data_IF_198392637320
#
_entry.id   IF_198392637320
#
_cell.length_a   1.000
_cell.length_b   1.000
_cell.length_c   1.000
_cell.angle_alpha   90.00
_cell.angle_beta   90.00
_cell.angle_gamma   90.00
#
_symmetry.space_group_name_H-M   'P 1'
#
loop_
_entity.id
_entity.type
_entity.pdbx_description
1 polymer ?
#
# COMPACT_ATOMS: atom_id res chain seq x y z
N UNK A 1 -7.02 13.71 12.09
CA UNK A 1 -8.74 13.04 11.56
C UNK A 1 -8.96 11.90 11.69
N UNK A 2 -9.42 11.47 13.26
CA UNK A 2 -10.09 9.67 13.10
C UNK A 2 -10.86 9.33 12.03
N UNK A 3 -10.47 8.96 11.37
CA UNK A 3 -11.24 7.57 10.18
C UNK A 3 -11.93 7.05 10.87
N UNK A 4 -13.34 6.77 11.16
CA UNK A 4 -14.09 6.55 12.69
C UNK A 4 -15.09 5.02 11.79
N UNK A 5 -14.45 5.02 10.40
CA UNK A 5 -15.45 4.13 9.88
C UNK A 5 -14.84 3.17 9.44
N UNK A 6 -14.85 1.62 9.51
CA UNK A 6 -13.73 0.53 9.47
C UNK A 6 -13.65 0.57 7.77
N UNK A 7 -15.02 0.57 6.76
CA UNK A 7 -14.76 0.20 5.38
C UNK A 7 -13.99 1.56 4.43
N UNK A 8 -14.30 2.70 5.51
CA UNK A 8 -13.22 3.99 4.77
C UNK A 8 -11.41 3.43 4.78
N UNK A 9 -11.14 3.05 6.54
CA UNK A 9 -9.79 2.35 6.33
C UNK A 9 -8.60 1.38 6.06
N UNK A 10 -10.16 0.69 5.49
CA UNK A 10 -10.08 -0.92 4.74
C UNK A 10 -9.88 -0.21 3.50
N UNK A 11 -10.47 0.75 3.16
CA UNK A 11 -9.91 1.15 1.79
C UNK A 11 -9.24 2.16 1.43
N UNK A 12 -8.67 2.92 2.30
CA UNK A 12 -7.38 4.08 2.65
C UNK A 12 -6.51 2.66 2.08
N UNK A 13 -6.30 2.06 3.16
CA UNK A 13 -4.97 0.97 3.23
C UNK A 13 -4.59 0.06 1.81
N UNK A 14 -5.99 -0.26 1.45
CA UNK A 14 -6.25 -0.65 -0.14
C UNK A 14 -5.81 0.24 -1.35
N UNK A 15 -5.72 1.14 -0.82
CA UNK A 15 -5.20 2.47 -1.92
C UNK A 15 -3.98 2.87 -2.07
N UNK A 16 -3.62 2.52 -1.04
CA UNK A 16 -1.92 2.96 -0.15
C UNK A 16 -1.21 1.46 -1.44
N UNK A 17 -2.17 0.61 -1.10
CA UNK A 17 -1.40 -0.83 -1.85
C UNK A 17 -1.57 -0.69 -3.19
N UNK A 18 -2.46 -0.04 -4.16
CA UNK A 18 -2.85 0.11 -5.36
C UNK A 18 -1.93 1.12 -5.62
N UNK A 19 -1.61 2.10 -4.93
CA UNK A 19 -0.63 3.39 -5.09
C UNK A 19 1.08 2.75 -5.39
N UNK A 20 1.28 2.15 -4.59
CA UNK A 20 3.12 1.19 -4.19
C UNK A 20 2.96 0.00 -5.56
N UNK A 21 2.12 -0.44 -5.95
CA UNK A 21 1.85 -1.32 -7.28
C UNK A 21 1.43 -0.61 -8.29
N UNK A 22 1.61 0.55 -8.12
CA UNK A 22 1.54 1.09 -9.77
C UNK A 22 2.46 1.46 -10.91
N UNK A 23 2.45 1.58 -12.07
CA UNK A 23 3.15 1.11 -13.00
C UNK A 23 3.60 2.89 -13.01
N UNK A 24 3.17 2.90 -12.50
CA UNK A 24 3.39 5.13 -12.58
C UNK A 24 4.49 5.48 -11.54
N UNK A 25 4.44 4.71 -10.63
CA UNK A 25 5.75 5.23 -9.34
C UNK A 25 6.87 4.23 -9.47
N UNK A 26 8.01 5.22 -9.52
CA UNK A 26 9.29 4.60 -9.62
C UNK A 26 9.89 3.64 -8.83
N UNK A 27 10.14 2.89 -8.32
CA UNK A 27 10.62 2.01 -7.32
C UNK A 27 11.40 2.48 -6.22
N UNK A 28 12.70 4.03 -6.70
CA UNK A 28 13.04 4.53 -5.68
C UNK A 28 12.25 5.03 -4.71
N UNK A 29 10.51 5.31 -5.57
CA UNK A 29 9.75 6.68 -4.56
C UNK A 29 8.76 5.45 -3.76
N UNK A 30 9.07 4.23 -4.38
CA UNK A 30 8.06 3.05 -3.33
C UNK A 30 9.12 3.07 -2.20
N UNK A 31 10.29 2.85 -2.43
CA UNK A 31 11.00 2.26 -1.26
C UNK A 31 10.65 3.44 -0.02
N UNK A 32 10.88 4.48 -0.05
CA UNK A 32 10.88 5.81 0.25
C UNK A 32 9.72 5.95 1.37
N UNK A 33 8.46 5.40 0.66
CA UNK A 33 6.80 5.70 1.00
C UNK A 33 6.99 4.16 1.97
N UNK A 34 7.40 3.05 1.57
CA UNK A 34 7.60 1.74 2.25
C UNK A 34 8.87 1.89 3.72
N UNK A 35 9.25 2.81 3.59
CA UNK A 35 10.39 2.94 4.86
C UNK A 35 8.89 3.62 5.70
N UNK A 36 8.15 4.77 5.59
CA UNK A 36 7.89 5.55 6.17
C UNK A 36 6.86 5.19 6.53
N UNK A 37 6.09 3.94 5.77
CA UNK A 37 4.78 3.39 6.42
C UNK A 37 5.08 2.26 7.74
N UNK A 38 4.66 2.39 8.59
CA UNK A 38 4.42 1.26 9.70
C UNK A 38 3.75 0.34 8.80
N UNK A 39 4.07 -0.75 9.01
CA UNK A 39 3.03 -2.24 9.10
C UNK A 39 1.99 -2.45 9.80
N UNK A 40 1.91 -1.94 11.30
CA UNK A 40 0.72 -2.00 11.75
C UNK A 40 -0.31 -0.98 12.03
N UNK A 41 -0.03 -0.04 10.80
CA UNK A 41 -1.40 0.84 10.45
C UNK A 41 -2.70 -0.32 9.48
N UNK A 42 -1.79 -1.11 8.75
CA UNK A 42 -2.94 -2.28 8.24
C UNK A 42 -3.53 -3.37 9.27
N UNK A 43 -5.00 -3.13 9.46
CA UNK A 43 -5.28 -3.89 10.07
C UNK A 43 -5.88 -5.38 9.89
N UNK A 44 -6.25 -5.28 8.29
CA UNK A 44 -6.58 -6.75 7.44
C UNK A 44 -4.97 -7.49 7.74
N UNK A 45 -5.15 -8.51 7.93
CA UNK A 45 -4.15 -9.83 7.28
C UNK A 45 -3.73 -9.33 6.15
N UNK A 46 -4.28 -9.92 5.12
CA UNK A 46 -4.00 -9.83 3.99
C UNK A 46 -2.98 -8.29 3.35
N UNK A 47 -3.52 -7.35 4.31
CA UNK A 47 -3.23 -5.97 3.03
C UNK A 47 -1.99 -5.75 4.06
N UNK A 48 -1.95 -6.32 5.28
CA UNK A 48 -0.32 -6.21 6.00
C UNK A 48 0.46 -7.05 5.28
N UNK A 49 0.30 -8.36 4.78
CA UNK A 49 1.79 -9.45 4.00
C UNK A 49 1.68 -8.97 2.58
N UNK A 50 0.48 -8.67 2.18
CA UNK A 50 0.45 -7.61 1.01
C UNK A 50 2.08 -6.36 1.28
N UNK A 51 1.71 -5.58 1.78
CA UNK A 51 2.16 -4.20 2.23
C UNK A 51 3.80 -4.89 2.55
N UNK A 52 4.01 -6.36 3.66
CA UNK A 52 5.22 -6.41 3.70
C UNK A 52 6.41 -7.27 2.37
N UNK A 53 5.51 -7.98 1.50
CA UNK A 53 6.08 -8.70 0.44
C UNK A 53 6.44 -7.22 -0.75
N UNK A 54 5.52 -5.93 -0.54
CA UNK A 54 5.61 -5.00 -1.69
C UNK A 54 7.40 -4.44 -1.05
N UNK A 55 7.21 -4.32 0.19
CA UNK A 55 8.26 -3.74 0.69
C UNK A 55 10.05 -4.59 0.32
N UNK A 56 9.64 -5.38 1.17
CA UNK A 56 10.66 -6.82 0.20
C UNK A 56 11.17 -6.80 -1.02
N UNK A 57 10.57 -6.60 -1.77
CA UNK A 57 10.60 -6.30 -3.00
C UNK A 57 10.90 -4.62 -3.95
N UNK A 58 10.87 -3.93 -2.87
CA UNK A 58 10.71 -2.35 -3.01
C UNK A 58 11.98 -2.43 -4.02
N UNK A 59 12.72 -2.62 -4.70
CA UNK A 59 13.83 -2.12 -5.50
C UNK A 59 13.74 -2.97 -7.10
N UNK A 60 12.66 -3.92 -7.40
CA UNK A 60 12.12 -4.08 -8.79
C UNK A 60 11.45 -3.21 -9.30
N UNK A 61 11.33 -3.42 -10.54
CA UNK A 61 10.37 -2.36 -11.33
C UNK A 61 8.54 -3.11 -10.83
N UNK A 62 7.69 -1.74 -10.78
CA UNK A 62 6.46 -2.61 -10.60
C UNK A 62 5.52 -3.79 -11.43
N UNK A 63 5.91 -3.73 -12.86
CA UNK A 63 5.43 -5.09 -13.43
C UNK A 63 5.93 -6.32 -13.06
N UNK A 64 7.28 -6.51 -12.92
CA UNK A 64 8.06 -7.46 -12.02
C UNK A 64 7.63 -7.98 -10.88
N UNK A 65 7.34 -6.32 -10.03
CA UNK A 65 6.55 -6.38 -8.83
C UNK A 65 5.36 -7.42 -8.94
N UNK A 66 4.35 -7.07 -9.55
CA UNK A 66 3.08 -7.84 -9.84
C UNK A 66 3.13 -8.88 -10.36
N UNK A 67 4.26 -9.33 -11.03
CA UNK A 67 4.16 -10.90 -11.16
C UNK A 67 4.59 -11.52 -10.18
N UNK A 68 5.70 -11.18 -9.19
CA UNK A 68 6.41 -11.79 -7.87
C UNK A 68 5.09 -11.61 -6.46
N UNK A 69 4.28 -11.00 -6.49
CA UNK A 69 3.62 -10.79 -5.55
C UNK A 69 2.49 -11.60 -5.19
N UNK A 70 1.31 -12.53 -5.98
CA UNK A 70 0.45 -13.53 -6.19
C UNK A 70 1.22 -14.53 -5.53
N UNK A 71 2.64 -15.44 -5.58
CA UNK A 71 3.21 -16.56 -5.36
C UNK A 71 3.55 -16.70 -3.88
N UNK A 72 4.54 -14.75 -3.81
CA UNK A 72 4.69 -14.80 -2.83
C UNK A 72 3.63 -14.61 -1.16
N UNK A 73 2.57 -14.10 -1.40
CA UNK A 73 1.45 -13.97 -0.97
C UNK A 73 0.44 -15.22 -0.54
N UNK A 74 0.58 -15.87 -1.48
CA UNK A 74 0.08 -17.40 -1.55
C UNK A 74 1.10 -18.59 -0.41
N UNK A 75 2.29 -18.35 -0.36
CA UNK A 75 3.24 -18.75 -0.01
C UNK A 75 3.41 -18.25 1.87
N UNK A 76 2.65 -17.63 2.57
CA UNK A 76 2.57 -16.61 3.34
C UNK A 76 0.90 -17.03 3.78
N UNK A 77 0.28 -17.91 3.19
CA UNK A 77 -1.00 -18.50 3.60
C UNK A 77 -2.24 -18.07 3.31
N UNK A 78 -2.29 -17.14 2.22
CA UNK A 78 -3.10 -16.84 1.63
C UNK A 78 -3.35 -17.26 -0.55
N UNK A 79 -3.91 -18.71 -0.03
CA UNK A 79 -3.85 -20.02 -1.21
C UNK A 79 -4.80 -19.25 -2.09
N UNK A 80 -5.77 -18.16 -2.02
CA UNK A 80 -6.72 -17.95 -2.88
C UNK A 80 -6.77 -16.70 -3.15
N UNK A 81 -5.50 -15.90 -3.08
CA UNK A 81 -5.69 -14.40 -3.47
C UNK A 81 -4.91 -13.87 -4.94
N UNK A 82 -6.13 -13.53 -5.24
CA UNK A 82 -6.25 -12.93 -6.77
C UNK A 82 -5.67 -10.80 -6.36
N UNK A 83 -4.41 -10.79 -6.94
CA UNK A 83 -3.81 -10.01 -7.18
C UNK A 83 -4.65 -8.81 -8.02
N UNK A 84 -5.11 -9.26 -9.22
CA UNK A 84 -5.75 -8.38 -9.85
C UNK A 84 -7.31 -8.06 -9.50
N UNK A 85 -7.99 -8.77 -8.45
CA UNK A 85 -8.97 -8.33 -8.02
C UNK A 85 -8.92 -7.52 -6.79
N UNK A 86 -7.87 -7.86 -6.21
CA UNK A 86 -7.16 -7.15 -5.07
C UNK A 86 -6.73 -5.68 -5.61
N UNK A 87 -6.37 -5.71 -6.44
CA UNK A 87 -5.41 -4.40 -7.00
C UNK A 87 -6.93 -3.39 -8.04
N UNK A 88 -7.93 -4.08 -8.29
CA UNK A 88 -9.15 -3.51 -9.16
C UNK A 88 -9.82 -2.10 -8.45
N UNK A 89 -10.38 -0.72 -9.03
CA UNK A 89 -9.65 -1.51 -10.83
C UNK A 89 -8.55 -0.75 -11.02
N UNK A 90 -8.38 -2.02 -12.28
CA UNK A 90 -7.10 -2.04 -12.82
C UNK A 90 -6.77 -0.97 -13.75
N UNK A 91 -7.61 0.32 -14.48
CA UNK A 91 -6.87 1.29 -15.50
C UNK A 91 -7.05 2.26 -14.45
N UNK A 92 -5.59 1.85 -13.42
CA UNK A 92 -5.32 3.78 -13.16
C UNK A 92 -5.11 4.80 -13.93
N UNK A 93 -6.07 5.36 -14.69
CA UNK A 93 -5.81 6.63 -14.81
C UNK A 93 -4.74 7.70 -14.39
N UNK A 94 -4.29 8.49 -14.88
CA UNK A 94 -3.42 9.86 -14.32
C UNK A 94 -4.32 10.58 -13.27
N UNK A 95 -5.72 10.56 -13.67
CA UNK A 95 -6.29 11.59 -12.43
C UNK A 95 -6.32 10.49 -10.83
N UNK A 96 -6.07 8.83 -11.16
CA UNK A 96 -6.50 8.50 -10.38
C UNK A 96 -5.28 8.06 -9.34
N UNK A 97 -4.38 7.95 -10.01
CA UNK A 97 -2.53 8.09 -9.38
C UNK A 97 -2.91 9.04 -8.02
N UNK A 98 -3.46 10.42 -8.41
CA UNK A 98 -3.41 11.69 -7.55
C UNK A 98 -4.20 11.14 -6.42
N UNK A 99 -5.65 10.08 -6.48
CA UNK A 99 -6.08 9.69 -5.32
C UNK A 99 -5.64 9.24 -4.71
N UNK A 100 -4.93 7.89 -5.29
CA UNK A 100 -3.96 7.22 -4.63
C UNK A 100 -3.01 7.83 -4.28
N UNK A 101 -2.38 8.90 -4.29
CA UNK A 101 -0.93 9.30 -3.81
C UNK A 101 -2.05 9.88 -2.33
N UNK A 102 -2.79 10.50 -2.40
CA UNK A 102 -3.43 11.47 -1.37
C UNK A 102 -3.88 10.31 -0.26
N UNK A 103 -4.54 8.77 -0.96
CA UNK A 103 -4.65 7.81 0.30
C UNK A 103 -3.32 7.13 1.27
N UNK A 104 -2.27 7.19 0.27
CA UNK A 104 -0.82 7.09 0.82
C UNK A 104 -0.50 7.78 1.77
N UNK A 105 -0.75 9.49 1.40
CA UNK A 105 -0.40 10.24 2.85
C UNK A 105 -0.82 10.65 3.79
N UNK A 106 -2.58 9.98 3.58
CA UNK A 106 -3.38 9.71 4.31
C UNK A 106 -3.07 8.49 5.60
N UNK A 107 -1.99 7.69 5.47
CA UNK A 107 -1.82 6.05 5.90
C UNK A 107 -0.49 6.48 6.46
N UNK A 108 0.53 7.25 5.92
CA UNK A 108 1.59 7.89 6.42
C UNK A 108 1.50 8.72 7.86
N UNK A 109 0.59 9.60 7.23
CA UNK A 109 0.21 10.21 9.16
C UNK A 109 -0.45 9.41 10.43
N UNK A 110 -0.98 8.42 9.82
CA UNK A 110 -1.54 7.68 10.27
C UNK A 110 -0.29 6.38 11.28
N UNK A 111 0.51 6.78 10.31
CA UNK A 111 1.91 5.60 10.86
C UNK A 111 2.48 6.41 11.78
N UNK A 112 2.58 8.16 11.77
CA UNK A 112 3.14 9.07 12.73
C UNK A 112 2.60 9.19 13.17
N UNK A 113 1.81 8.97 14.28
CA UNK A 113 0.66 10.05 15.07
C UNK A 113 1.53 10.95 16.06
N UNK A 114 2.48 11.08 16.06
CA UNK A 114 3.69 11.56 17.19
C UNK A 114 4.30 12.37 17.16
N UNK A 115 4.81 12.52 14.99
CA UNK A 115 5.26 13.56 14.84
C UNK A 115 4.71 14.95 14.79
N UNK A 116 3.03 15.03 14.74
CA UNK A 116 2.54 16.29 14.88
C UNK A 116 2.29 16.97 16.24
N UNK A 117 3.38 16.89 17.34
CA UNK A 117 3.90 17.67 18.08
C UNK A 117 5.10 17.62 18.75
N UNK A 118 6.40 18.99 17.91
CA UNK A 118 6.94 19.02 18.75
C UNK A 118 7.25 20.55 17.64
N UNK A 119 6.76 21.77 18.07
CA UNK A 119 6.97 22.61 17.80
C UNK A 119 6.96 23.12 19.43
N UNK A 120 9.14 23.23 19.98
CA UNK A 120 9.12 23.95 20.97
C UNK A 120 9.30 25.97 20.48
#
# INVERSE_FOLDING_TARGET
MRIQNPNARFQLQKNTLRFLCSVLIKSGTRIEICKLLDPGVFDDPLQRVMFEEIRELGSIDSRRLRELLPARVTNRGFPDFDLNEFLAPHEVGEKEIDQLFESALQLLDLSHPDEGLSVE
#
